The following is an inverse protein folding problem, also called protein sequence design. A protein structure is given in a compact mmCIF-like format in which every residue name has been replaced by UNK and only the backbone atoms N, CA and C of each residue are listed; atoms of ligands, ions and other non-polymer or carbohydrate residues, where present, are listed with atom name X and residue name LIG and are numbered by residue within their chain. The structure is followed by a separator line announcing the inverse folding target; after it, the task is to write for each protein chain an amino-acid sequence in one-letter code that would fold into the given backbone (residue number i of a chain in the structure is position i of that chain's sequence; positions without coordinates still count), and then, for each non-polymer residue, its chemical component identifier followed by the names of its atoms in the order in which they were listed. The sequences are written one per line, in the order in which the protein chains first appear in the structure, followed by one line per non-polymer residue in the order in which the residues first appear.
data_IF_991775989865
#
_entry.id   IF_991775989865
#
_cell.length_a   1.000
_cell.length_b   1.000
_cell.length_c   1.000
_cell.angle_alpha   90.00
_cell.angle_beta   90.00
_cell.angle_gamma   90.00
#
_symmetry.space_group_name_H-M   'P 1'
#
loop_
_entity.id
_entity.type
_entity.pdbx_description
1 polymer ?
#
# COMPACT_ATOMS: atom_id res chain seq x y z
N UNK A 1 19.58 4.73 27.05
CA UNK A 1 18.06 4.57 25.83
C UNK A 1 18.08 3.52 25.92
N UNK A 2 16.79 2.54 26.32
CA UNK A 2 16.15 1.47 26.69
C UNK A 2 16.95 0.34 25.53
N UNK A 3 17.55 -0.85 25.94
CA UNK A 3 18.17 -1.40 24.71
C UNK A 3 16.81 -2.64 24.82
N UNK A 4 15.37 -2.25 24.24
CA UNK A 4 14.37 -3.27 24.32
C UNK A 4 14.15 -2.39 23.21
N UNK A 5 13.54 -3.07 22.79
CA UNK A 5 12.44 -3.08 20.97
C UNK A 5 11.01 -4.33 21.67
N UNK A 6 10.28 -2.93 21.55
CA UNK A 6 8.68 -2.89 21.59
C UNK A 6 8.13 -3.41 20.68
N UNK A 7 7.16 -4.40 21.08
CA UNK A 7 6.39 -5.16 19.45
C UNK A 7 4.84 -5.63 19.66
N UNK A 8 4.14 -5.05 18.90
CA UNK A 8 2.82 -5.26 18.78
C UNK A 8 2.54 -7.28 18.54
N UNK A 9 2.19 -7.67 19.07
CA UNK A 9 2.61 -9.13 19.14
C UNK A 9 1.07 -9.58 18.80
N UNK A 10 0.47 -10.23 17.12
CA UNK A 10 -0.86 -10.66 16.67
C UNK A 10 -1.03 -12.81 17.24
N UNK A 11 -1.49 -13.00 17.67
CA UNK A 11 -1.91 -14.43 17.92
C UNK A 11 -2.65 -15.03 16.99
N UNK A 12 -4.19 -14.97 16.93
CA UNK A 12 -5.04 -15.21 16.19
C UNK A 12 -6.00 -14.44 15.79
N UNK A 13 -7.19 -14.30 14.62
CA UNK A 13 -8.53 -13.31 14.70
C UNK A 13 -9.09 -13.20 16.01
N UNK A 14 -9.74 -12.14 16.15
CA UNK A 14 -10.76 -11.83 17.02
C UNK A 14 -10.07 -11.58 18.79
N UNK A 15 -8.63 -11.86 18.89
CA UNK A 15 -7.64 -11.64 20.13
C UNK A 15 -6.96 -10.29 19.48
N UNK A 16 -7.12 -9.57 20.57
CA UNK A 16 -6.52 -8.45 21.18
C UNK A 16 -4.34 -8.62 21.05
N UNK A 17 -3.99 -7.61 20.27
CA UNK A 17 -2.30 -7.43 19.95
C UNK A 17 -1.84 -7.42 21.69
N UNK A 18 -1.07 -7.78 21.82
CA UNK A 18 -0.17 -8.00 23.10
C UNK A 18 1.30 -7.11 22.92
N UNK A 19 1.82 -6.15 23.72
CA UNK A 19 2.77 -5.58 23.59
C UNK A 19 3.82 -6.57 24.11
N UNK A 20 5.20 -6.38 23.26
CA UNK A 20 6.08 -7.38 24.33
C UNK A 20 7.87 -6.90 23.95
N UNK A 21 8.22 -6.83 24.80
CA UNK A 21 9.59 -6.48 25.25
C UNK A 21 10.65 -7.89 24.20
N UNK A 22 11.53 -7.36 22.88
CA UNK A 22 12.59 -8.53 22.36
C UNK A 22 13.75 -7.30 22.42
N UNK A 23 15.14 -7.81 22.16
CA UNK A 23 16.44 -7.01 21.96
C UNK A 23 16.72 -6.66 20.63
N UNK A 24 16.97 -5.25 20.40
CA UNK A 24 17.77 -4.69 19.37
C UNK A 24 18.33 -5.52 18.42
N UNK A 25 18.36 -5.52 17.51
CA UNK A 25 18.76 -6.53 16.23
C UNK A 25 19.65 -5.83 16.01
N UNK A 26 21.07 -6.44 16.43
CA UNK A 26 22.32 -5.76 15.78
C UNK A 26 22.39 -5.85 14.06
N UNK A 27 22.94 -4.99 13.63
CA UNK A 27 23.06 -5.41 11.98
C UNK A 27 24.14 -6.07 11.48
N UNK A 28 23.91 -6.82 10.51
CA UNK A 28 24.74 -8.14 9.99
C UNK A 28 25.06 -7.43 8.82
N UNK A 29 26.45 -7.50 8.56
CA UNK A 29 27.09 -7.09 7.18
C UNK A 29 26.25 -6.54 5.78
N UNK A 30 26.19 -5.62 5.18
CA UNK A 30 25.72 -5.57 4.60
C UNK A 30 24.01 -5.33 4.83
N UNK A 31 23.52 -5.52 5.95
CA UNK A 31 22.11 -5.31 6.12
C UNK A 31 21.80 -3.32 7.47
N UNK A 32 20.90 -3.63 8.11
CA UNK A 32 20.92 -2.32 8.75
C UNK A 32 19.79 -2.87 9.58
N UNK A 33 19.59 -1.90 11.03
CA UNK A 33 19.00 -1.58 11.68
C UNK A 33 17.92 -0.70 11.39
N UNK A 34 16.26 0.16 11.64
CA UNK A 34 16.23 0.78 11.33
C UNK A 34 15.05 1.36 12.71
N UNK A 35 15.49 2.48 13.55
CA UNK A 35 13.95 2.67 14.40
C UNK A 35 13.25 2.97 13.49
N UNK A 36 11.97 2.58 13.90
CA UNK A 36 10.82 3.04 13.38
C UNK A 36 10.09 4.12 14.05
N UNK A 37 9.80 5.53 13.12
CA UNK A 37 8.93 5.98 13.84
C UNK A 37 7.40 6.15 13.50
N UNK A 38 7.20 5.48 12.24
CA UNK A 38 5.62 5.30 12.19
C UNK A 38 5.81 3.98 10.90
N UNK A 39 4.11 3.46 11.69
CA UNK A 39 4.11 2.00 10.49
C UNK A 39 2.34 2.03 10.20
N UNK A 40 2.35 2.25 9.45
CA UNK A 40 0.39 2.16 8.56
C UNK A 40 0.35 0.96 8.54
N UNK A 41 -1.47 0.56 9.14
CA UNK A 41 -1.45 -0.41 8.99
C UNK A 41 -2.47 -0.48 7.79
N UNK A 42 -2.01 -1.60 6.93
CA UNK A 42 -2.60 -1.67 5.41
C UNK A 42 -3.76 -2.56 5.39
N UNK A 43 -4.65 -2.64 4.28
CA UNK A 43 -5.84 -3.65 4.17
C UNK A 43 -5.61 -5.16 4.62
N UNK A 44 -4.41 -5.50 3.91
CA UNK A 44 -3.68 -6.73 4.10
C UNK A 44 -3.61 -7.11 5.61
N UNK A 45 -3.32 -6.22 6.52
CA UNK A 45 -3.26 -6.43 8.15
C UNK A 45 -4.82 -6.79 8.38
N UNK A 46 -6.12 -5.71 8.46
CA UNK A 46 -7.50 -5.72 8.53
C UNK A 46 -8.19 -7.23 8.11
N UNK A 47 -7.61 -7.78 7.15
CA UNK A 47 -8.06 -9.09 6.86
C UNK A 47 -7.60 -9.58 7.28
N UNK A 48 -5.94 -9.77 8.11
CA UNK A 48 -5.08 -10.57 9.07
C UNK A 48 -6.25 -10.85 10.01
N UNK A 49 -6.23 -10.06 10.21
CA UNK A 49 -6.80 -9.51 11.75
C UNK A 49 -8.57 -9.98 11.99
N UNK A 50 -9.43 -9.97 11.17
CA UNK A 50 -10.63 -10.39 10.82
C UNK A 50 -10.58 -11.50 10.48
N UNK A 51 -9.72 -12.20 10.20
CA UNK A 51 -9.78 -14.14 9.76
C UNK A 51 -9.93 -14.03 8.13
N UNK A 52 -9.88 -13.22 7.48
CA UNK A 52 -10.73 -13.20 6.22
C UNK A 52 -9.91 -14.06 5.43
N UNK A 53 -10.70 -14.82 4.61
CA UNK A 53 -9.51 -16.03 3.34
C UNK A 53 -8.89 -16.54 3.60
N UNK A 54 -7.96 -16.82 3.14
CA UNK A 54 -6.49 -17.86 3.51
C UNK A 54 -6.03 -17.57 4.44
N UNK A 55 -5.79 -15.84 4.63
CA UNK A 55 -4.85 -15.51 5.55
C UNK A 55 -4.99 -15.32 6.67
N UNK A 56 -6.73 -15.43 6.89
CA UNK A 56 -7.30 -14.88 8.78
C UNK A 56 -6.99 -16.77 8.88
N UNK A 57 -6.33 -17.73 8.63
CA UNK A 57 -6.09 -19.01 8.96
C UNK A 57 -4.77 -19.25 9.46
N UNK A 58 -3.86 -18.20 9.22
CA UNK A 58 -2.37 -18.28 10.19
C UNK A 58 -2.44 -17.74 11.32
N UNK A 59 -2.83 -19.35 12.27
CA UNK A 59 -2.64 -18.68 13.78
C UNK A 59 -1.54 -19.45 14.12
N UNK A 60 -0.45 -18.84 14.70
CA UNK A 60 0.81 -18.55 15.00
C UNK A 60 0.63 -18.62 16.58
N UNK A 61 0.55 -20.19 17.59
CA UNK A 61 0.64 -20.11 18.74
C UNK A 61 1.81 -19.35 19.74
N UNK A 62 3.13 -19.21 18.56
CA UNK A 62 3.96 -18.48 19.20
C UNK A 62 4.02 -16.64 19.14
N UNK A 63 3.07 -16.63 18.58
CA UNK A 63 3.08 -14.96 18.13
C UNK A 63 3.55 -14.35 16.57
N UNK A 64 3.17 -13.71 16.16
CA UNK A 64 3.58 -12.66 14.91
C UNK A 64 3.72 -11.35 15.25
N UNK A 65 4.93 -10.72 14.73
CA UNK A 65 4.57 -9.06 14.62
C UNK A 65 4.24 -8.84 13.04
N UNK A 66 3.06 -8.25 13.13
CA UNK A 66 2.26 -7.49 11.93
C UNK A 66 3.30 -6.81 11.64
N UNK A 67 3.08 -5.62 10.32
CA UNK A 67 3.54 -4.41 9.47
C UNK A 67 4.44 -4.46 8.89
N UNK A 68 4.36 -3.71 7.66
CA UNK A 68 5.48 -3.76 6.63
C UNK A 68 5.10 -2.17 5.87
N UNK A 69 4.08 -1.60 6.47
CA UNK A 69 4.07 -0.25 5.22
C UNK A 69 4.89 0.99 6.61
N UNK A 70 5.87 1.27 6.66
CA UNK A 70 6.92 2.00 7.68
C UNK A 70 7.92 2.79 6.94
N UNK A 71 8.19 3.85 8.27
CA UNK A 71 9.43 4.73 7.76
C UNK A 71 10.29 4.58 9.18
N UNK A 72 11.68 5.43 9.01
CA UNK A 72 12.05 5.08 10.47
C UNK A 72 13.58 5.70 10.23
N UNK A 73 14.58 6.18 10.80
CA UNK A 73 15.40 6.47 11.31
C UNK A 73 16.52 5.25 11.16
N UNK A 74 17.85 5.61 10.29
CA UNK A 74 19.18 4.27 10.01
C UNK A 74 19.24 4.73 12.33
N UNK A 75 19.14 3.35 12.62
CA UNK A 75 19.94 3.42 13.98
C UNK A 75 21.19 2.74 13.70
N UNK A 76 21.61 2.07 12.96
CA UNK A 76 22.98 0.98 13.04
C UNK A 76 22.93 0.52 11.71
N UNK A 77 24.18 0.65 11.12
CA UNK A 77 24.84 0.44 9.77
C UNK A 77 25.49 -1.04 9.54
N UNK A 78 25.24 -1.92 9.25
CA UNK A 78 26.03 -3.24 9.16
C UNK A 78 27.41 -2.34 8.22
N UNK A 79 28.54 -3.65 8.08
CA UNK A 79 29.41 -3.40 7.66
C UNK A 79 29.09 -2.94 5.86
N UNK A 80 30.16 -2.59 5.12
CA UNK A 80 29.87 -2.29 3.95
C UNK A 80 28.55 -1.32 3.25
N UNK A 81 27.56 -1.05 4.31
CA UNK A 81 26.22 -0.18 3.80
C UNK A 81 27.14 1.31 3.97
N UNK A 82 26.76 1.96 2.59
CA UNK A 82 27.67 3.18 2.59
C UNK A 82 26.44 4.18 1.87
N UNK A 83 25.77 3.42 0.57
CA UNK A 83 24.82 4.16 0.43
C UNK A 83 23.38 3.74 0.19
N UNK A 84 22.36 4.44 -0.02
CA UNK A 84 21.28 3.56 -0.55
C UNK A 84 20.99 3.23 -1.85
N UNK A 85 19.95 2.51 -2.20
CA UNK A 85 19.83 1.85 -3.58
C UNK A 85 19.89 2.84 -4.99
N UNK A 86 19.98 4.22 -4.51
CA UNK A 86 20.60 5.08 -5.92
C UNK A 86 22.48 5.46 -5.36
N UNK A 87 22.71 5.00 -4.59
CA UNK A 87 23.74 5.65 -4.44
C UNK A 87 24.24 6.64 -3.75
N UNK A 88 23.25 7.30 -2.90
CA UNK A 88 23.22 8.44 -1.98
C UNK A 88 24.08 8.13 -0.73
N UNK A 89 25.04 8.85 -0.04
CA UNK A 89 25.35 8.36 0.98
C UNK A 89 24.58 8.15 1.91
N UNK A 90 24.53 7.50 2.73
CA UNK A 90 23.80 6.77 4.17
C UNK A 90 24.81 6.41 5.32
N UNK A 91 23.90 7.48 6.28
CA UNK A 91 24.92 7.48 7.54
C UNK A 91 23.61 7.34 9.07
N UNK A 92 24.07 6.95 10.39
CA UNK A 92 23.01 6.93 11.28
C UNK A 92 22.31 8.03 11.13
N UNK A 93 21.25 8.23 11.62
CA UNK A 93 20.63 9.50 11.88
C UNK A 93 19.44 9.72 10.54
N UNK A 94 20.19 9.37 9.90
CA UNK A 94 19.25 9.94 8.23
C UNK A 94 17.95 8.90 8.24
N UNK A 95 16.78 9.51 7.48
CA UNK A 95 15.31 9.06 7.48
C UNK A 95 15.11 7.95 6.26
N UNK A 96 15.21 7.15 6.00
CA UNK A 96 15.05 6.47 5.08
C UNK A 96 13.87 5.35 4.59
N UNK A 97 13.23 5.28 3.50
CA UNK A 97 12.15 4.41 3.21
C UNK A 97 12.55 3.31 2.59
N UNK A 98 11.97 2.18 2.41
CA UNK A 98 12.46 0.79 2.41
C UNK A 98 11.32 -0.48 1.28
N UNK A 99 11.62 -0.91 0.55
CA UNK A 99 11.16 -2.04 0.16
C UNK A 99 11.08 -3.28 0.74
N UNK A 100 9.83 -3.22 1.41
CA UNK A 100 9.46 -4.49 2.93
C UNK A 100 9.46 -5.76 2.60
N UNK A 101 9.68 -6.02 1.01
CA UNK A 101 10.03 -7.41 0.87
C UNK A 101 11.75 -7.04 -0.08
N UNK A 102 12.28 -8.55 -0.29
CA UNK A 102 13.21 -8.90 -0.99
C UNK A 102 13.15 -9.95 -2.18
N UNK A 103 12.78 -9.12 -3.51
CA UNK A 103 13.68 -9.92 -4.60
C UNK A 103 14.72 -10.97 -4.43
N UNK A 104 15.10 -12.07 -4.80
CA UNK A 104 16.11 -12.84 -4.79
C UNK A 104 16.93 -12.69 -5.55
N UNK A 105 16.66 -11.86 -6.82
CA UNK A 105 17.70 -11.48 -8.26
C UNK A 105 18.49 -12.44 -8.99
N UNK A 106 17.30 -14.28 -9.06
CA UNK A 106 18.13 -14.55 -9.57
C UNK A 106 17.12 -16.13 -10.34
N UNK A 107 15.94 -15.78 -9.75
CA UNK A 107 14.71 -16.67 -10.19
C UNK A 107 14.12 -16.32 -11.57
N UNK A 108 13.55 -16.75 -12.23
CA UNK A 108 12.64 -16.52 -13.53
C UNK A 108 12.02 -15.16 -13.56
N UNK A 109 11.43 -15.08 -12.98
CA UNK A 109 10.79 -13.57 -12.59
C UNK A 109 11.97 -12.44 -12.81
N UNK A 110 12.54 -12.82 -11.50
CA UNK A 110 14.46 -11.56 -11.59
C UNK A 110 14.63 -11.67 -12.49
N UNK A 111 15.18 -12.82 -13.41
CA UNK A 111 16.09 -12.64 -14.42
C UNK A 111 15.03 -11.77 -15.95
N UNK A 112 13.73 -11.80 -15.59
CA UNK A 112 12.67 -11.08 -17.14
C UNK A 112 12.31 -9.99 -16.51
N UNK A 113 13.49 -9.29 -15.16
CA UNK A 113 13.11 -7.70 -14.63
C UNK A 113 11.51 -7.62 -14.34
N UNK A 114 10.97 -8.49 -13.72
CA UNK A 114 9.90 -9.23 -12.74
C UNK A 114 9.87 -9.55 -11.14
N UNK A 115 10.65 -8.30 -10.84
CA UNK A 115 10.96 -8.27 -9.55
C UNK A 115 10.31 -8.53 -8.52
N UNK A 116 9.40 -7.84 -8.40
CA UNK A 116 7.42 -7.63 -7.92
C UNK A 116 7.17 -9.09 -8.13
N UNK A 117 7.23 -9.88 -9.03
CA UNK A 117 6.89 -11.34 -9.21
C UNK A 117 7.81 -12.36 -8.38
N UNK A 118 8.82 -11.88 -7.88
CA UNK A 118 9.66 -12.80 -7.11
C UNK A 118 8.84 -13.93 -6.18
N UNK A 119 9.04 -14.89 -6.71
CA UNK A 119 8.45 -16.02 -5.77
C UNK A 119 9.04 -16.24 -4.22
N UNK A 120 10.57 -15.86 -3.99
CA UNK A 120 11.45 -15.68 -2.86
C UNK A 120 11.17 -14.20 -1.85
N UNK A 121 10.36 -12.98 -2.79
CA UNK A 121 10.13 -11.85 -1.95
C UNK A 121 9.79 -11.98 -0.60
N UNK A 122 8.93 -12.41 -0.37
CA UNK A 122 8.73 -12.40 1.70
C UNK A 122 9.53 -13.48 2.34
N UNK A 123 10.49 -13.97 2.16
CA UNK A 123 11.30 -14.90 2.72
C UNK A 123 11.94 -14.13 3.73
N UNK A 124 12.47 -12.98 3.88
CA UNK A 124 13.05 -11.77 4.66
C UNK A 124 11.89 -11.44 5.81
N UNK A 125 10.09 -11.83 5.51
CA UNK A 125 9.58 -11.86 7.05
C UNK A 125 9.60 -13.32 7.55
N UNK A 126 9.64 -14.13 7.24
CA UNK A 126 9.91 -15.46 7.91
C UNK A 126 10.92 -16.23 8.81
N UNK A 127 10.69 -16.58 9.99
CA UNK A 127 11.59 -17.00 11.31
C UNK A 127 10.48 -16.79 12.35
N UNK A 128 11.60 -17.46 13.77
CA UNK A 128 11.14 -17.21 14.82
C UNK A 128 11.58 -15.98 15.28
N UNK A 129 10.34 -15.75 16.49
CA UNK A 129 10.52 -14.51 17.49
C UNK A 129 11.71 -14.63 18.62
N UNK A 130 11.99 -15.66 17.97
CA UNK A 130 13.16 -16.19 19.27
C UNK A 130 14.73 -16.24 18.59
N UNK A 131 14.59 -16.01 17.57
CA UNK A 131 16.19 -16.11 16.85
C UNK A 131 16.13 -14.71 16.23
N UNK A 132 17.40 -14.34 16.10
CA UNK A 132 17.58 -13.05 15.32
C UNK A 132 16.98 -13.05 13.95
N UNK A 133 16.83 -11.55 13.64
CA UNK A 133 16.72 -10.66 13.89
C UNK A 133 15.50 -10.17 15.25
N UNK A 134 14.58 -11.39 15.60
CA UNK A 134 13.75 -10.85 16.36
C UNK A 134 12.50 -10.80 15.74
N UNK A 135 12.67 -9.47 15.48
CA UNK A 135 11.03 -8.51 14.87
C UNK A 135 11.45 -8.69 13.06
N UNK A 136 10.45 -9.02 12.62
CA UNK A 136 10.11 -8.78 10.81
C UNK A 136 8.93 -8.32 10.81
N UNK A 137 8.41 -7.57 11.60
CA UNK A 137 6.99 -6.41 11.06
C UNK A 137 7.46 -5.44 11.91
N UNK A 138 7.14 -4.47 10.89
CA UNK A 138 7.07 -2.71 11.31
C UNK A 138 6.44 -1.98 12.67
N UNK A 139 5.37 -3.24 13.22
CA UNK A 139 4.16 -2.92 14.58
C UNK A 139 5.36 -2.89 15.70
N UNK A 140 7.12 -1.90 15.61
CA UNK A 140 7.96 -2.73 16.42
C UNK A 140 8.68 -1.67 16.41
N UNK A 141 9.42 -0.42 17.65
CA UNK A 141 10.40 0.16 17.56
C UNK A 141 11.85 0.11 17.05
N UNK A 142 11.98 -1.03 16.33
CA UNK A 142 13.28 -1.66 16.34
C UNK A 142 13.09 -2.94 14.56
N UNK A 143 13.43 -2.74 13.15
CA UNK A 143 13.28 -4.04 12.54
C UNK A 143 14.90 -3.83 12.31
N UNK A 144 14.92 -5.17 11.59
CA UNK A 144 16.10 -5.42 10.49
C UNK A 144 15.91 -5.53 8.94
N UNK A 145 16.70 -4.55 8.49
CA UNK A 145 16.73 -4.65 6.83
C UNK A 145 17.61 -5.25 6.39
N UNK A 146 17.22 -6.34 5.62
CA UNK A 146 18.83 -7.42 5.22
C UNK A 146 18.75 -6.72 4.23
N UNK A 147 20.16 -7.32 3.53
CA UNK A 147 21.26 -7.42 2.96
C UNK A 147 20.01 -7.35 1.47
N UNK A 148 20.10 -6.42 0.60
CA UNK A 148 19.29 -5.99 -1.08
C UNK A 148 17.95 -6.12 -0.79
N UNK A 149 17.57 -5.69 0.11
CA UNK A 149 16.46 -4.61 0.44
C UNK A 149 16.41 -3.16 -0.43
N UNK A 150 15.72 -2.90 -1.34
CA UNK A 150 16.25 -1.52 -1.13
C UNK A 150 15.76 -0.45 -0.50
N UNK A 151 16.63 0.36 -0.07
CA UNK A 151 16.67 1.53 0.58
C UNK A 151 16.60 2.78 -0.08
N UNK A 152 16.15 3.96 0.35
CA UNK A 152 16.02 5.08 -0.60
C UNK A 152 15.75 6.10 1.06
N UNK A 153 17.08 7.34 0.86
CA UNK A 153 17.17 8.23 1.28
C UNK A 153 15.53 9.47 1.65
N UNK A 154 14.97 9.70 2.66
CA UNK A 154 14.49 10.45 2.46
C UNK A 154 14.36 11.74 2.28
N UNK A 155 13.98 12.53 1.58
CA UNK A 155 13.96 14.06 1.33
C UNK A 155 13.54 14.79 2.45
N UNK A 156 14.07 16.07 2.54
CA UNK A 156 13.92 16.95 3.89
C UNK A 156 12.38 17.97 4.15
N UNK A 157 11.96 17.64 3.17
CA UNK A 157 10.83 18.25 2.49
C UNK A 157 9.66 17.39 2.89
N UNK A 158 9.97 16.28 2.73
CA UNK A 158 8.81 14.69 3.04
C UNK A 158 8.83 14.40 4.36
N UNK A 159 8.17 14.54 5.32
CA UNK A 159 7.37 14.43 6.46
C UNK A 159 7.35 12.52 6.41
N UNK A 160 7.76 11.99 7.58
CA UNK A 160 7.51 10.89 8.19
C UNK A 160 5.67 10.41 7.85
N UNK A 161 4.85 11.41 7.96
CA UNK A 161 3.50 11.23 8.00
C UNK A 161 3.70 11.34 6.24
N UNK A 162 3.86 11.34 5.65
CA UNK A 162 4.07 11.80 3.92
C UNK A 162 4.47 10.32 3.25
N UNK A 163 5.39 10.29 3.58
CA UNK A 163 6.27 8.85 3.13
C UNK A 163 6.11 7.62 3.95
N UNK A 164 5.60 7.64 5.13
CA UNK A 164 5.14 6.08 5.31
C UNK A 164 4.12 5.14 4.63
N UNK A 165 3.76 5.82 4.11
CA UNK A 165 3.02 5.41 2.97
C UNK A 165 3.43 4.66 1.65
N UNK A 166 4.63 5.20 1.36
CA UNK A 166 5.70 5.40 0.53
C UNK A 166 5.55 3.57 -0.30
N UNK A 167 6.40 2.76 1.03
CA UNK A 167 6.89 1.74 0.59
C UNK A 167 5.77 0.64 0.50
N UNK A 168 4.07 1.00 0.29
CA UNK A 168 3.11 -0.20 -0.32
C UNK A 168 1.89 0.38 -0.62
N UNK A 169 1.18 1.43 -0.28
CA UNK A 169 0.21 1.94 -0.88
C UNK A 169 0.43 2.35 -2.14
N UNK A 170 1.76 3.46 -1.96
CA UNK A 170 1.94 4.49 -3.15
C UNK A 170 2.71 4.15 -4.12
N UNK A 171 3.57 3.11 -3.91
CA UNK A 171 4.45 2.44 -4.52
C UNK A 171 4.07 1.70 -5.17
N UNK A 172 2.87 0.93 -4.90
CA UNK A 172 1.88 -0.64 -5.87
C UNK A 172 0.49 0.70 -6.70
N UNK A 173 0.44 1.56 -6.26
CA UNK A 173 -0.63 2.54 -7.58
C UNK A 173 0.36 3.13 -8.52
N UNK A 174 1.34 3.61 -7.77
CA UNK A 174 1.89 4.09 -9.38
C UNK A 174 2.89 2.92 -10.07
N UNK A 175 2.93 1.56 -9.73
CA UNK A 175 3.25 0.47 -10.44
C UNK A 175 1.81 -0.11 -11.54
N UNK A 176 0.91 0.00 -10.49
CA UNK A 176 -0.48 -0.11 -11.45
C UNK A 176 -0.61 0.65 -12.56
N UNK A 177 -1.06 1.97 -12.40
CA UNK A 177 -1.19 2.84 -13.53
C UNK A 177 -0.42 3.01 -14.70
N UNK A 178 0.84 2.31 -14.05
CA UNK A 178 2.42 2.53 -15.16
C UNK A 178 1.70 1.18 -16.08
N UNK A 179 1.28 -0.26 -15.82
CA UNK A 179 1.11 -1.34 -16.00
C UNK A 179 -0.70 -0.84 -17.17
N UNK A 180 -1.27 -0.30 -16.98
CA UNK A 180 -2.59 -0.22 -17.33
C UNK A 180 -2.33 1.17 -18.15
N UNK A 181 -0.83 1.76 -18.10
CA UNK A 181 -0.62 2.53 -19.37
C UNK A 181 -1.45 4.20 -19.45
N UNK A 182 -1.57 4.06 -18.06
CA UNK A 182 -2.51 5.68 -17.99
C UNK A 182 -2.04 6.81 -18.74
N UNK A 183 -2.37 7.43 -19.15
CA UNK A 183 -1.77 8.00 -20.28
C UNK A 183 -2.54 9.81 -19.94
N UNK A 184 -2.08 10.67 -21.02
CA UNK A 184 -2.88 12.17 -21.62
C UNK A 184 -4.25 11.98 -21.98
N UNK A 185 -5.41 12.44 -21.84
CA UNK A 185 -6.35 12.33 -21.88
C UNK A 185 -7.33 10.93 -21.45
N UNK A 186 -6.91 10.52 -21.08
CA UNK A 186 -7.59 9.32 -20.41
C UNK A 186 -8.72 9.77 -19.41
N UNK A 187 -9.76 8.73 -18.84
CA UNK A 187 -10.30 9.05 -18.01
C UNK A 187 -10.69 7.52 -17.41
N UNK A 188 -10.39 7.98 -15.83
CA UNK A 188 -10.18 7.17 -14.78
C UNK A 188 -11.07 7.06 -13.62
N UNK A 189 -11.61 5.74 -13.86
CA UNK A 189 -12.46 5.89 -12.61
C UNK A 189 -11.66 5.13 -11.55
N UNK A 190 -11.89 5.63 -10.01
CA UNK A 190 -11.02 4.85 -9.05
C UNK A 190 -12.39 4.53 -8.01
N UNK A 191 -12.43 3.15 -7.94
CA UNK A 191 -13.71 2.74 -6.74
C UNK A 191 -13.03 2.31 -5.60
N UNK A 192 -13.50 2.89 -4.83
CA UNK A 192 -12.79 3.54 -2.99
C UNK A 192 -11.55 4.45 -3.09
N UNK A 193 -11.78 5.63 -2.00
CA UNK A 193 -11.24 6.25 -1.76
C UNK A 193 -10.67 6.36 -0.32
N UNK A 194 -10.04 5.08 -0.22
CA UNK A 194 -8.91 4.81 1.43
C UNK A 194 -7.65 5.38 0.50
N UNK A 195 -6.88 5.17 1.57
CA UNK A 195 -4.99 4.67 1.55
C UNK A 195 -5.25 4.96 0.40
N UNK A 196 -5.23 3.57 -0.74
CA UNK A 196 -4.68 3.71 -1.99
C UNK A 196 -5.52 4.47 -2.94
N UNK A 197 -6.85 4.74 -2.87
CA UNK A 197 -7.08 5.49 -3.74
C UNK A 197 -7.47 6.85 -3.76
N UNK A 198 -7.00 7.34 -2.96
CA UNK A 198 -6.50 9.27 -3.15
C UNK A 198 -5.26 9.15 -3.68
N UNK A 199 -4.28 8.06 -3.14
CA UNK A 199 -3.30 8.37 -4.70
C UNK A 199 -3.52 7.72 -5.55
N UNK A 200 -4.44 7.05 -5.90
CA UNK A 200 -4.77 6.64 -7.45
C UNK A 200 -5.30 7.67 -7.81
N UNK A 201 -6.20 8.39 -7.58
CA UNK A 201 -6.44 9.63 -7.79
C UNK A 201 -5.54 10.71 -8.64
N UNK A 202 -4.51 11.27 -7.34
CA UNK A 202 -3.36 12.14 -7.63
C UNK A 202 -2.52 11.61 -8.71
N UNK A 203 -1.76 10.31 -8.38
CA UNK A 203 -1.17 9.60 -9.90
C UNK A 203 -1.86 9.91 -10.92
N UNK A 204 -2.95 9.69 -11.24
CA UNK A 204 -3.76 9.85 -12.19
C UNK A 204 -3.50 10.72 -12.85
N UNK A 205 -4.21 11.98 -12.04
CA UNK A 205 -3.86 13.11 -12.56
C UNK A 205 -2.12 14.10 -13.25
N UNK A 206 -1.36 13.39 -12.53
CA UNK A 206 -0.19 13.14 -13.13
C UNK A 206 0.16 13.06 -13.87
N UNK A 207 -0.73 12.01 -14.20
CA UNK A 207 -0.32 11.07 -15.41
C UNK A 207 -1.08 11.58 -16.63
N UNK A 208 -1.38 12.95 -16.31
CA UNK A 208 -2.39 13.60 -17.58
C UNK A 208 -4.05 12.85 -17.83
N UNK A 209 -4.77 12.30 -16.85
CA UNK A 209 -5.81 11.95 -16.79
C UNK A 209 -6.72 13.00 -17.47
N UNK A 210 -7.14 13.00 -18.07
CA UNK A 210 -8.67 14.28 -18.47
C UNK A 210 -9.59 14.49 -17.25
N UNK A 211 -10.09 12.87 -16.57
CA UNK A 211 -10.83 13.22 -16.13
C UNK A 211 -10.93 11.73 -14.65
N UNK A 212 -10.77 12.52 -13.76
CA UNK A 212 -10.65 11.16 -12.84
C UNK A 212 -11.99 11.37 -11.85
N UNK A 213 -12.79 10.14 -11.81
CA UNK A 213 -13.53 10.23 -11.13
C UNK A 213 -13.49 8.96 -9.77
N UNK A 214 -14.06 9.87 -8.54
CA UNK A 214 -13.87 9.06 -7.33
C UNK A 214 -15.06 8.13 -7.06
N UNK A 215 -14.84 6.94 -6.57
CA UNK A 215 -16.59 6.77 -5.99
C UNK A 215 -16.36 6.24 -4.18
N UNK A 216 -16.83 6.79 -3.25
CA UNK A 216 -16.74 5.71 -2.09
C UNK A 216 -18.36 6.32 -1.34
N UNK A 217 -18.50 5.83 0.14
CA UNK A 217 -19.42 6.23 0.29
C UNK A 217 -18.94 7.10 2.14
N UNK A 218 -18.18 7.81 2.17
CA UNK A 218 -17.53 8.26 3.08
C UNK A 218 -16.78 9.52 2.78
N UNK A 219 -17.93 10.66 3.24
CA UNK A 219 -17.88 11.95 3.16
C UNK A 219 -16.44 12.94 3.47
N UNK A 220 -15.58 11.91 3.74
CA UNK A 220 -14.11 12.50 4.36
C UNK A 220 -13.32 12.13 3.48
N UNK A 221 -13.21 10.95 2.86
CA UNK A 221 -12.95 10.32 1.76
C UNK A 221 -12.52 10.87 0.51
N UNK A 222 -14.19 11.11 0.26
CA UNK A 222 -14.25 11.93 -0.91
C UNK A 222 -13.93 13.18 -1.00
N UNK A 223 -14.05 13.62 0.09
CA UNK A 223 -13.59 15.20 -0.05
C UNK A 223 -12.08 15.33 -0.03
N UNK A 224 -10.88 14.30 0.22
CA UNK A 224 -9.36 14.32 0.36
C UNK A 224 -9.47 13.85 -1.32
N UNK A 225 -10.31 12.51 -1.46
CA UNK A 225 -10.37 12.40 -3.25
C UNK A 225 -10.20 13.39 -3.69
N UNK A 226 -10.93 14.56 -3.90
CA UNK A 226 -11.14 15.71 -4.63
C UNK A 226 -10.06 16.80 -4.41
N UNK A 227 -9.53 16.87 -3.00
CA UNK A 227 -8.34 17.20 -3.21
C UNK A 227 -6.83 16.87 -3.66
N UNK A 228 -7.14 15.62 -3.82
CA UNK A 228 -5.99 14.58 -4.11
C UNK A 228 -6.11 14.65 -5.11
N UNK A 229 -7.25 15.53 -6.49
CA UNK A 229 -6.80 15.48 -7.83
C UNK A 229 -8.01 14.63 -8.41
N UNK A 230 -9.05 14.33 -8.05
CA UNK A 230 -10.49 13.57 -8.33
C UNK A 230 -11.32 14.85 -8.75
N UNK A 231 -12.07 14.72 -9.98
CA UNK A 231 -13.06 15.87 -10.62
C UNK A 231 -14.05 15.92 -10.52
N UNK A 232 -14.47 14.71 -10.39
CA UNK A 232 -15.90 13.98 -10.41
C UNK A 232 -16.13 13.30 -9.10
N UNK A 233 -17.34 13.45 -8.13
CA UNK A 233 -16.84 12.54 -7.38
C UNK A 233 -18.57 11.67 -7.38
N UNK A 234 -18.59 10.28 -6.71
CA UNK A 234 -20.24 9.69 -6.54
C UNK A 234 -20.33 8.83 -5.32
N UNK A 235 -21.22 9.07 -4.76
CA UNK A 235 -21.14 9.01 -3.23
C UNK A 235 -22.28 7.47 -3.65
N UNK A 236 -22.02 6.55 -3.23
CA UNK A 236 -22.33 5.36 -3.42
C UNK A 236 -23.81 5.09 -2.42
N UNK A 237 -23.88 6.07 -1.25
CA UNK A 237 -25.37 5.69 -0.81
C UNK A 237 -26.15 6.85 -1.52
N UNK A 238 -25.88 8.02 -2.07
CA UNK A 238 -27.15 8.44 -3.26
C UNK A 238 -27.36 7.70 -4.39
N UNK A 239 -26.46 7.33 -5.26
CA UNK A 239 -26.13 6.44 -5.92
C UNK A 239 -25.98 4.75 -5.54
N UNK A 240 -26.91 3.98 -4.77
CA UNK A 240 -27.04 3.12 -4.32
C UNK A 240 -26.97 1.53 -5.32
N UNK A 241 -27.75 1.53 -6.61
CA UNK A 241 -27.67 0.74 -7.56
C UNK A 241 -26.58 0.70 -8.50
N UNK A 242 -25.54 -0.33 -8.81
CA UNK A 242 -24.42 -0.49 -9.20
C UNK A 242 -24.78 0.27 -11.02
N UNK A 243 -26.07 -0.45 -11.63
CA UNK A 243 -26.21 0.02 -12.69
C UNK A 243 -26.61 1.54 -13.21
N UNK A 244 -26.74 2.09 -11.87
CA UNK A 244 -26.99 3.67 -11.87
C UNK A 244 -25.86 4.51 -11.81
N UNK A 245 -24.93 4.00 -11.20
CA UNK A 245 -23.50 4.13 -10.93
C UNK A 245 -22.59 4.09 -12.29
N UNK A 246 -22.98 3.09 -13.13
CA UNK A 246 -22.44 2.72 -14.30
C UNK A 246 -23.34 3.73 -15.25
N UNK A 247 -24.35 3.88 -15.72
CA UNK A 247 -24.63 5.12 -16.18
C UNK A 247 -24.62 6.60 -15.53
N UNK A 248 -23.98 6.86 -14.24
CA UNK A 248 -23.68 8.09 -14.02
C UNK A 248 -21.79 7.94 -14.59
N UNK A 249 -21.52 7.28 -14.64
CA UNK A 249 -19.94 7.28 -15.30
C UNK A 249 -20.13 7.25 -16.30
N UNK A 250 -20.57 6.58 -17.34
CA UNK A 250 -20.78 7.04 -18.85
C UNK A 250 -21.35 8.36 -18.79
N UNK A 251 -22.43 8.89 -18.25
CA UNK A 251 -23.01 10.16 -18.53
C UNK A 251 -21.71 11.89 -18.26
N UNK A 252 -20.86 11.30 -17.40
CA UNK A 252 -19.53 12.24 -16.98
C UNK A 252 -18.22 11.40 -18.33
N UNK A 253 -18.34 10.80 -18.93
CA UNK A 253 -17.51 10.26 -20.05
C UNK A 253 -18.19 10.07 -21.49
N UNK A 254 -18.94 11.04 -21.66
CA UNK A 254 -19.82 11.32 -23.36
C UNK A 254 -20.47 10.24 -23.82
N UNK A 255 -20.78 9.10 -22.87
CA UNK A 255 -21.30 7.63 -22.85
C UNK A 255 -20.47 6.67 -23.54
N UNK A 256 -19.15 7.26 -23.30
CA UNK A 256 -18.05 5.88 -24.19
C UNK A 256 -17.99 4.93 -22.96
N UNK A 257 -17.72 5.51 -21.62
CA UNK A 257 -17.27 5.05 -20.53
C UNK A 257 -15.89 5.43 -20.31
N UNK A 258 -15.32 4.73 -19.09
CA UNK A 258 -13.89 5.21 -18.65
C UNK A 258 -12.77 4.32 -19.33
N UNK A 259 -11.39 4.83 -19.68
CA UNK A 259 -10.39 3.99 -20.29
C UNK A 259 -9.79 3.36 -19.12
N UNK A 260 -9.85 4.24 -18.12
CA UNK A 260 -9.43 3.09 -17.01
C UNK A 260 -10.14 2.98 -15.78
N UNK A 261 -10.06 1.77 -15.12
CA UNK A 261 -11.35 1.76 -13.77
C UNK A 261 -9.80 0.92 -12.96
N UNK A 262 -9.97 1.25 -11.55
CA UNK A 262 -9.03 1.14 -10.57
C UNK A 262 -10.05 0.84 -9.33
N UNK A 263 -9.71 -0.90 -9.29
CA UNK A 263 -10.34 -1.35 -8.06
C UNK A 263 -9.13 -1.44 -7.03
N UNK A 264 -9.34 -0.85 -5.78
CA UNK A 264 -8.88 -0.44 -4.38
C UNK A 264 -10.07 -0.52 -3.30
N UNK A 265 -10.90 -0.88 -3.47
CA UNK A 265 -11.90 -1.23 -2.54
C UNK A 265 -11.60 -2.81 -1.57
N UNK A 266 -10.92 -3.35 -2.04
CA UNK A 266 -10.98 -5.07 -1.88
C UNK A 266 -11.95 -5.83 -1.93
N UNK A 267 -13.09 -5.47 -2.67
CA UNK A 267 -13.90 -6.62 -2.83
C UNK A 267 -14.52 -6.95 -4.24
N UNK A 268 -14.98 -8.26 -4.01
CA UNK A 268 -15.26 -8.65 -5.39
C UNK A 268 -16.74 -8.15 -6.00
N UNK A 269 -17.46 -7.54 -4.98
CA UNK A 269 -18.48 -7.22 -5.51
C UNK A 269 -18.93 -6.18 -6.12
N UNK A 270 -17.98 -5.30 -6.46
CA UNK A 270 -17.42 -3.96 -7.16
C UNK A 270 -17.07 -4.45 -8.09
N UNK A 271 -16.21 -5.69 -8.75
CA UNK A 271 -15.42 -5.72 -9.82
C UNK A 271 -16.39 -5.74 -11.16
N UNK A 272 -17.37 -6.78 -11.11
CA UNK A 272 -18.52 -6.66 -12.57
C UNK A 272 -19.24 -5.29 -12.91
N UNK A 273 -18.96 -4.80 -11.69
CA UNK A 273 -20.32 -3.08 -11.78
C UNK A 273 -18.65 -2.08 -12.58
N UNK A 274 -17.86 -1.94 -11.87
CA UNK A 274 -16.47 -1.82 -13.08
C UNK A 274 -15.70 -2.16 -13.78
N UNK A 275 -15.72 -3.38 -14.39
CA UNK A 275 -15.78 -3.91 -15.78
C UNK A 275 -16.77 -3.26 -16.37
N UNK A 276 -18.03 -2.77 -16.62
CA UNK A 276 -18.99 -2.47 -16.90
C UNK A 276 -18.99 -0.88 -17.13
N UNK A 277 -18.54 -0.03 -16.08
CA UNK A 277 -17.90 1.17 -16.26
C UNK A 277 -16.71 1.56 -17.55
N UNK A 278 -15.65 0.58 -17.96
CA UNK A 278 -14.90 0.22 -18.98
C UNK A 278 -15.99 0.75 -20.49
N UNK A 279 -15.16 2.05 -21.36
CA UNK A 279 -15.02 1.65 -22.27
C UNK A 279 -14.92 0.80 -23.34
N UNK A 280 -14.54 0.75 -24.73
CA UNK A 280 -14.40 -0.45 -25.75
C UNK A 280 -12.92 0.19 -25.73
N UNK A 281 -11.85 -1.15 -25.37
CA UNK A 281 -10.49 -0.81 -25.21
C UNK A 281 -10.01 -0.67 -23.70
N UNK A 282 -10.88 -0.68 -23.02
CA UNK A 282 -10.60 0.07 -21.35
C UNK A 282 -9.84 -1.44 -20.65
N UNK A 283 -9.36 -0.78 -19.63
CA UNK A 283 -8.41 -1.26 -18.73
C UNK A 283 -8.75 -1.48 -17.28
N UNK A 284 -9.05 -2.34 -16.81
CA UNK A 284 -9.41 -2.58 -15.19
C UNK A 284 -7.97 -3.07 -14.47
N UNK A 285 -7.75 -2.22 -13.88
CA UNK A 285 -6.43 -2.18 -12.84
C UNK A 285 -7.09 -3.12 -11.29
N UNK A 286 -7.04 -4.61 -11.06
CA UNK A 286 -7.06 -4.77 -9.56
C UNK A 286 -5.80 -4.74 -8.42
N UNK A 287 -6.01 -4.17 -8.02
CA UNK A 287 -5.31 -3.78 -6.23
C UNK A 287 -5.87 -4.08 -5.20
N UNK A 288 -7.09 -4.36 -5.29
CA UNK A 288 -7.96 -4.09 -3.55
C UNK A 288 -7.99 -5.64 -3.28
N UNK A 289 -8.16 -6.47 -3.92
CA UNK A 289 -8.60 -8.01 -3.55
C UNK A 289 -7.70 -9.09 -3.26
N UNK A 290 -6.20 -8.59 -2.26
CA UNK A 290 -5.37 -9.29 -1.98
C UNK A 290 -5.26 -10.50 -1.40
N UNK A 291 -6.20 -11.39 -1.04
CA UNK A 291 -6.57 -12.57 -0.62
C UNK A 291 -6.98 -13.34 -1.49
N UNK A 292 -6.42 -14.72 -1.21
CA UNK A 292 -6.87 -15.90 -2.13
C UNK A 292 -7.87 -16.49 -1.38
N UNK A 293 -9.08 -17.19 -2.57
CA UNK A 293 -10.36 -18.03 -2.33
C UNK A 293 -11.38 -17.48 -2.41
N UNK A 294 -11.38 -16.17 -2.75
CA UNK A 294 -12.40 -15.36 -3.38
C UNK A 294 -12.70 -15.38 -4.54
N UNK A 295 -13.77 -15.25 -5.21
CA UNK A 295 -14.17 -15.33 -6.94
C UNK A 295 -15.28 -14.43 -7.42
N UNK A 296 -15.18 -13.84 -8.60
CA UNK A 296 -16.33 -13.27 -8.94
C UNK A 296 -16.91 -13.70 -10.30
N UNK A 297 -18.05 -13.11 -10.84
CA UNK A 297 -18.64 -13.65 -12.35
C UNK A 297 -18.04 -12.14 -12.96
N UNK A 298 -17.52 -12.98 -14.32
CA UNK A 298 -17.63 -12.31 -15.27
C UNK A 298 -17.68 -12.60 -16.81
N UNK A 299 -18.29 -11.63 -17.51
CA UNK A 299 -18.49 -12.03 -18.66
C UNK A 299 -17.74 -11.85 -19.81
N UNK A 300 -16.79 -12.87 -20.35
CA UNK A 300 -15.77 -12.87 -21.20
C UNK A 300 -16.37 -12.76 -22.24
N UNK A 301 -17.51 -13.12 -22.92
CA UNK A 301 -18.20 -12.44 -24.64
C UNK A 301 -18.22 -10.47 -24.63
N UNK A 302 -18.32 -9.84 -23.30
CA UNK A 302 -18.63 -8.64 -23.42
C UNK A 302 -16.74 -8.29 -23.23
N UNK A 303 -15.44 -9.15 -22.55
CA UNK A 303 -14.36 -8.64 -22.15
C UNK A 303 -13.29 -8.88 -24.03
N UNK A 304 -14.09 -9.40 -24.74
CA UNK A 304 -13.22 -9.94 -25.87
C UNK A 304 -14.15 -9.32 -27.15
N UNK A 305 -15.67 -8.57 -26.73
CA UNK A 305 -16.10 -7.88 -27.76
C UNK A 305 -15.50 -6.91 -27.93
N UNK A 306 -15.89 -5.81 -26.59
CA UNK A 306 -15.04 -4.32 -26.25
C UNK A 306 -13.73 -4.32 -26.12
N UNK A 307 -12.98 -5.61 -26.38
CA UNK A 307 -11.28 -5.52 -26.08
C UNK A 307 -11.11 -4.86 -25.04
N UNK A 308 -11.32 -5.24 -23.85
CA UNK A 308 -11.22 -4.80 -22.52
C UNK A 308 -10.16 -6.15 -21.81
N UNK A 309 -9.71 -5.50 -21.14
CA UNK A 309 -7.99 -6.29 -20.22
C UNK A 309 -8.39 -5.73 -18.92
N UNK A 310 -7.82 -7.00 -18.13
CA UNK A 310 -7.75 -6.82 -16.74
C UNK A 310 -6.30 -7.13 -16.04
N UNK A 311 -5.72 -5.95 -15.62
CA UNK A 311 -4.24 -6.27 -14.70
C UNK A 311 -4.29 -6.20 -13.37
N UNK A 312 -3.50 -7.33 -12.68
CA UNK A 312 -3.66 -7.36 -11.70
C UNK A 312 -2.12 -6.81 -11.10
N UNK A 313 -2.41 -6.25 -9.84
CA UNK A 313 -0.83 -5.48 -9.17
C UNK A 313 -0.78 -5.72 -7.64
N UNK A 314 -0.16 -7.07 -7.28
CA UNK A 314 0.65 -7.40 -5.76
C UNK A 314 1.19 -7.18 -5.38
N UNK A 315 2.07 -6.09 -5.96
CA UNK A 315 3.52 -5.39 -5.55
C UNK A 315 4.27 -4.47 -6.33
N UNK A 316 5.45 -3.94 -6.03
CA UNK A 316 6.11 -2.73 -6.60
C UNK A 316 7.24 -4.14 -6.88
N UNK A 317 7.97 -2.84 -7.94
CA UNK A 317 9.48 -2.71 -8.17
C UNK A 317 10.59 -1.74 -6.87
N UNK A 318 11.97 -1.59 -7.04
CA UNK A 318 12.54 -0.72 -6.50
C UNK A 318 12.32 0.64 -6.93
N UNK A 319 12.10 0.41 -8.45
CA UNK A 319 11.94 2.20 -9.11
C UNK A 319 10.76 2.52 -8.61
N UNK A 320 9.68 1.78 -8.57
CA UNK A 320 8.45 2.50 -8.02
C UNK A 320 8.24 3.07 -6.75
N UNK A 321 9.07 2.54 -5.93
CA UNK A 321 9.31 3.14 -4.52
C UNK A 321 9.91 4.64 -4.45
N UNK A 322 11.01 4.32 -5.44
CA UNK A 322 12.08 5.68 -6.04
C UNK A 322 11.09 7.22 -6.67
N UNK A 323 10.45 6.61 -7.72
CA UNK A 323 9.20 7.52 -7.81
C UNK A 323 8.12 7.90 -6.44
N UNK A 324 8.05 6.94 -5.89
CA UNK A 324 6.72 7.25 -4.71
C UNK A 324 7.58 8.00 -4.29
N UNK A 325 8.65 8.45 -3.69
CA UNK A 325 9.46 9.26 -2.81
C UNK A 325 9.34 10.72 -3.59
N UNK A 326 9.74 10.68 -5.30
CA UNK A 326 9.70 11.56 -5.77
C UNK A 326 8.62 12.50 -5.66
N UNK A 327 7.74 11.41 -6.18
CA UNK A 327 5.85 12.25 -6.19
C UNK A 327 5.61 12.81 -4.88
N UNK A 328 6.40 12.22 -3.47
CA UNK A 328 6.12 13.02 -2.49
C UNK A 328 6.99 14.27 -2.11
N UNK A 329 8.02 13.85 -2.71
CA UNK A 329 8.57 15.59 -2.23
C UNK A 329 8.26 16.44 -3.85
N UNK A 330 7.93 16.13 -4.84
CA UNK A 330 7.65 17.58 -5.82
C UNK A 330 6.12 17.78 -5.53
N UNK A 331 5.34 16.96 -4.55
CA UNK A 331 3.72 17.76 -4.16
C UNK A 331 3.86 18.14 -3.06
N UNK A 332 4.73 17.99 -1.74
CA UNK A 332 4.57 17.83 -0.58
C UNK A 332 3.95 19.44 0.07
N UNK A 333 3.79 20.24 -0.75
CA UNK A 333 3.47 21.73 -0.87
C UNK A 333 2.04 21.85 -1.31
N UNK A 334 1.74 21.22 -2.40
CA UNK A 334 0.31 21.07 -3.28
C UNK A 334 -0.66 20.02 -3.22
N UNK A 335 -0.42 19.37 -2.08
CA UNK A 335 -1.15 17.92 -2.02
C UNK A 335 -1.54 17.63 -0.28
N UNK A 336 -2.58 17.59 0.06
CA UNK A 336 -3.01 17.13 1.45
C UNK A 336 -2.12 15.91 1.92
N UNK A 337 -0.75 15.36 1.60
CA UNK A 337 -0.18 14.60 1.94
C UNK A 337 -0.36 14.07 3.30
N UNK A 338 -0.47 14.58 4.23
CA UNK A 338 -0.27 14.72 5.65
C UNK A 338 -2.12 14.13 6.07
N UNK A 339 -2.71 14.00 5.04
CA UNK A 339 -3.87 14.14 5.75
C UNK A 339 -4.43 12.72 5.15
N UNK A 340 -3.58 11.88 4.94
CA UNK A 340 -4.09 10.52 4.81
C UNK A 340 -4.01 9.56 5.47
N UNK A 341 -3.53 9.53 6.70
CA UNK A 341 -2.95 8.63 7.87
C UNK A 341 -3.93 9.70 9.19
N UNK A 342 -3.94 9.21 10.24
CA UNK A 342 -4.38 9.20 11.35
C UNK A 342 -3.21 8.46 12.64
N UNK A 343 -2.77 9.48 13.90
CA UNK A 343 -1.68 8.97 14.29
C UNK A 343 -2.74 8.44 15.39
N UNK A 344 -1.73 7.37 15.96
CA UNK A 344 -1.82 6.18 17.06
C UNK A 344 -0.61 5.79 17.77
N UNK A 345 -0.55 5.72 19.19
CA UNK A 345 0.42 5.67 19.72
C UNK A 345 0.60 3.80 19.67
N UNK A 346 1.47 3.26 19.56
CA UNK A 346 1.88 1.70 19.81
C UNK A 346 1.19 0.98 20.43
N UNK A 347 0.47 1.72 21.71
CA UNK A 347 -0.10 0.86 23.05
C UNK A 347 -1.37 0.99 22.53
N UNK A 348 -1.63 1.87 21.31
CA UNK A 348 -3.26 2.13 20.73
C UNK A 348 -3.32 1.03 19.88
N UNK A 349 -2.63 -0.01 19.37
CA UNK A 349 -2.48 -0.51 17.78
C UNK A 349 -4.22 -1.60 17.88
N UNK A 350 -4.78 -1.73 18.91
CA UNK A 350 -6.43 -2.54 18.96
C UNK A 350 -6.94 -1.32 18.57
N UNK A 351 -7.00 0.09 19.35
CA UNK A 351 -8.14 0.72 18.84
C UNK A 351 -7.63 1.42 17.56
N UNK A 352 -6.89 1.45 17.04
CA UNK A 352 -6.17 1.72 15.54
C UNK A 352 -6.57 0.99 14.61
N UNK A 353 -6.70 -0.43 14.96
CA UNK A 353 -7.31 -1.39 13.83
C UNK A 353 -8.97 -1.02 14.04
N UNK A 354 -9.51 -1.61 15.19
CA UNK A 354 -10.89 -1.18 15.17
C UNK A 354 -11.27 -0.18 14.97
N UNK A 355 -10.90 1.17 14.41
CA UNK A 355 -11.29 2.69 14.36
C UNK A 355 -11.38 2.61 12.82
N UNK A 356 -10.35 2.19 12.08
CA UNK A 356 -9.50 1.87 10.69
C UNK A 356 -11.07 0.86 9.89
N UNK A 357 -10.95 -0.63 10.64
CA UNK A 357 -12.19 -1.30 10.57
C UNK A 357 -13.52 -0.86 10.26
N UNK A 358 -13.94 -0.11 11.24
CA UNK A 358 -15.28 0.87 11.28
C UNK A 358 -15.30 2.06 10.01
N UNK A 359 -14.12 2.08 9.14
CA UNK A 359 -14.54 3.58 8.20
C UNK A 359 -14.28 4.42 8.83
N UNK A 360 -14.02 4.49 10.57
CA UNK A 360 -13.95 6.47 11.13
C UNK A 360 -12.35 6.86 10.80
N UNK A 361 -11.63 6.00 10.68
CA UNK A 361 -10.62 6.98 9.94
C UNK A 361 -9.92 6.23 8.52
N UNK A 362 -9.39 6.89 7.46
CA UNK A 362 -8.90 6.78 6.24
C UNK A 362 -7.57 5.27 6.50
N UNK A 363 -7.01 5.66 7.58
CA UNK A 363 -6.07 5.54 7.65
C UNK A 363 -5.13 5.23 8.72
N UNK A 364 -5.24 4.11 9.81
CA UNK A 364 -4.66 4.44 11.26
C UNK A 364 -2.38 4.39 10.85
N UNK A 365 -1.95 5.14 11.30
CA UNK A 365 -0.80 5.27 11.63
C UNK A 365 -0.21 5.39 13.16
N UNK A 366 0.47 4.23 13.21
CA UNK A 366 1.37 3.61 14.91
C UNK A 366 2.50 4.44 14.74
N UNK A 367 2.40 4.99 15.77
CA UNK A 367 4.13 6.36 16.44
C UNK A 367 4.19 5.79 17.25
N UNK A 368 6.16 5.38 16.85
CA UNK A 368 6.79 4.70 18.09
C UNK A 368 7.62 5.87 18.75
N UNK A 369 7.34 6.07 19.82
CA UNK A 369 8.51 7.29 20.50
C UNK A 369 9.42 6.65 21.24
#
# INVERSE_FOLDING_TARGET
MSNENRAALFFEPGKPFEIHSFPVPDPAPGGLTLKVTRSNICGSELHIWRGDGRLGTVITPKGRILGHEATGVVHALGDGVTTDWNGTPIQQGDRIAYQYFRPCGRCRNCMKGMSEACRESFTVQRGSLNEWPYTRGSFADYIYLHPGQAIFKVPENVTDTMVVSANCALAQVIMGLERVEVAMGDRVVVQGCGGLGVYACAIAKERGAECVIAIDGIDDRLQLAQQMGADELIDFREISEPRDRVARVKELTDGDGADVVVEVVGSTDVIDEGLRMLAFGGRYLEIGVFFTGTSFACDPGRLVGQNQRIEAVGSYDAASLHRAIEFLAGNAKTLPLDEVVVDYPLEEINQAFADQNSGLVKRASLVMT
#
